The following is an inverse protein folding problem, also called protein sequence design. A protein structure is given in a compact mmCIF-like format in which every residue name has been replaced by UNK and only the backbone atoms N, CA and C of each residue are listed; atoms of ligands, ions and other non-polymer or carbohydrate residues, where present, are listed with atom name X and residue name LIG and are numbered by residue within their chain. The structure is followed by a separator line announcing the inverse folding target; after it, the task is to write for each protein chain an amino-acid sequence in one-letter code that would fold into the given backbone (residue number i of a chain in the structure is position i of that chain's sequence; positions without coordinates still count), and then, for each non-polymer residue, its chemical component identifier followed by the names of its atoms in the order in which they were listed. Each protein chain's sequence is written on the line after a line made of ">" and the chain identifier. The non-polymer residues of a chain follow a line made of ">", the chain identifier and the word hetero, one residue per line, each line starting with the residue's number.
data_IF_781891629453
#
_entry.id   IF_781891629453
#
_cell.length_a   1.000
_cell.length_b   1.000
_cell.length_c   1.000
_cell.angle_alpha   90.00
_cell.angle_beta   90.00
_cell.angle_gamma   90.00
#
_symmetry.space_group_name_H-M   'P 1'
#
loop_
_entity.id
_entity.type
_entity.pdbx_description
1 polymer ?
#
# COMPACT_ATOMS: atom_id res chain seq x y z
N UNK A 1 -19.67 32.79 -15.75
CA UNK A 1 -20.72 31.88 -15.77
C UNK A 1 -21.02 30.58 -16.51
N UNK A 2 -20.17 30.29 -14.99
CA UNK A 2 -21.07 29.27 -13.90
C UNK A 2 -20.87 27.88 -14.60
N UNK A 3 -20.59 26.56 -13.38
CA UNK A 3 -20.54 26.77 -12.11
C UNK A 3 -19.56 25.30 -11.05
N UNK A 4 -18.68 25.07 -10.56
CA UNK A 4 -18.37 25.02 -9.48
C UNK A 4 -18.54 23.26 -9.81
N UNK A 5 -18.02 22.82 -9.14
CA UNK A 5 -17.79 21.28 -8.21
C UNK A 5 -17.05 19.87 -8.75
N UNK A 6 -15.59 20.07 -8.45
CA UNK A 6 -15.15 18.36 -8.28
C UNK A 6 -13.98 18.53 -7.55
N UNK A 7 -14.28 18.22 -6.63
CA UNK A 7 -13.67 17.87 -5.59
C UNK A 7 -12.07 17.11 -6.00
N UNK A 8 -10.77 17.24 -5.95
CA UNK A 8 -9.90 16.41 -6.11
C UNK A 8 -9.77 15.12 -5.70
N UNK A 9 -10.55 14.00 -6.33
CA UNK A 9 -10.03 12.95 -6.04
C UNK A 9 -8.54 12.22 -6.12
N UNK A 10 -7.98 12.12 -5.31
CA UNK A 10 -6.84 11.69 -5.35
C UNK A 10 -7.53 10.30 -5.29
N UNK A 11 -6.71 9.39 -6.92
CA UNK A 11 -7.20 8.15 -7.16
C UNK A 11 -6.19 7.31 -6.13
N UNK A 12 -6.87 6.78 -5.30
CA UNK A 12 -6.36 5.65 -4.76
C UNK A 12 -5.76 4.78 -5.72
N UNK A 13 -4.43 4.13 -5.68
CA UNK A 13 -3.54 3.87 -6.44
C UNK A 13 -2.59 2.80 -5.44
N UNK A 14 -2.63 1.22 -6.48
CA UNK A 14 -2.08 0.35 -5.85
C UNK A 14 -0.70 0.12 -6.84
N UNK A 15 0.46 0.35 -6.85
CA UNK A 15 1.56 0.20 -7.72
C UNK A 15 2.66 -1.19 -7.37
N UNK A 16 2.51 -1.83 -7.70
CA UNK A 16 3.14 -2.97 -7.72
C UNK A 16 4.43 -2.76 -8.73
N UNK A 17 5.67 -3.56 -7.67
CA UNK A 17 6.94 -3.40 -8.56
C UNK A 17 7.44 -4.97 -8.82
N UNK A 18 7.68 -6.01 -9.63
CA UNK A 18 8.42 -7.25 -10.13
C UNK A 18 10.18 -6.30 -10.41
N UNK A 19 10.86 -7.64 -9.59
CA UNK A 19 12.45 -7.70 -9.90
C UNK A 19 12.65 -8.33 -11.42
N UNK A 20 12.95 -7.59 -12.02
CA UNK A 20 13.24 -8.49 -13.80
C UNK A 20 14.82 -7.72 -13.74
N UNK A 21 16.22 -9.21 -13.54
CA UNK A 21 17.08 -8.83 -13.95
C UNK A 21 17.61 -7.92 -13.51
N UNK A 22 17.47 -7.50 -11.87
CA UNK A 22 17.96 -6.77 -10.67
C UNK A 22 17.94 -5.07 -11.15
N UNK A 23 16.33 -5.48 -11.89
CA UNK A 23 15.42 -3.64 -12.35
C UNK A 23 14.14 -4.19 -11.69
N UNK A 24 13.37 -2.83 -10.85
CA UNK A 24 12.56 -3.37 -11.06
C UNK A 24 11.59 -2.27 -11.82
N UNK A 25 10.46 -3.86 -12.23
CA UNK A 25 9.85 -3.66 -13.44
C UNK A 25 8.04 -3.11 -12.51
N UNK A 26 7.79 -1.53 -12.94
CA UNK A 26 6.39 -1.41 -12.53
C UNK A 26 5.20 -2.16 -13.04
N UNK A 27 4.07 -2.67 -12.20
CA UNK A 27 2.69 -2.99 -12.62
C UNK A 27 2.26 -2.38 -11.81
N UNK A 28 1.19 -1.95 -13.15
CA UNK A 28 -0.13 -0.92 -12.44
C UNK A 28 -1.51 -2.57 -11.86
N UNK A 29 -1.78 -2.00 -10.95
CA UNK A 29 -2.63 -2.76 -10.38
C UNK A 29 -4.40 -1.92 -10.23
N UNK A 30 -5.08 -2.72 -10.84
CA UNK A 30 -6.51 -2.43 -11.41
C UNK A 30 -7.59 -3.13 -10.44
N UNK A 31 -7.20 -4.22 -9.97
CA UNK A 31 -7.90 -5.32 -8.92
C UNK A 31 -7.03 -5.82 -8.43
N UNK A 32 -7.80 -6.77 -7.27
CA UNK A 32 -7.20 -7.92 -6.35
C UNK A 32 -6.90 -9.00 -7.36
N UNK A 33 -7.12 -9.92 -8.13
CA UNK A 33 -7.15 -10.48 -9.87
C UNK A 33 -5.18 -10.09 -9.82
N UNK A 34 -5.43 -8.77 -10.70
CA UNK A 34 -3.96 -8.07 -10.61
C UNK A 34 -3.18 -8.36 -9.86
N UNK A 35 -3.08 -8.26 -8.65
CA UNK A 35 -2.51 -8.12 -7.64
C UNK A 35 -2.34 -9.35 -7.08
N UNK A 36 -2.88 -10.69 -7.30
CA UNK A 36 -2.72 -11.85 -7.06
C UNK A 36 -2.10 -12.44 -8.20
N UNK A 37 -1.85 -12.62 -9.14
CA UNK A 37 -1.37 -12.56 -10.36
C UNK A 37 0.41 -12.26 -10.50
N UNK A 38 0.82 -10.97 -10.00
CA UNK A 38 2.01 -10.58 -9.79
C UNK A 38 2.75 -10.59 -8.49
N UNK A 39 4.27 -11.23 -8.88
CA UNK A 39 5.22 -11.29 -7.96
C UNK A 39 5.61 -9.82 -6.84
N UNK A 40 5.56 -9.67 -6.82
CA UNK A 40 5.81 -7.77 -6.43
C UNK A 40 7.05 -7.93 -5.06
N UNK A 41 7.91 -7.32 -5.59
CA UNK A 41 9.15 -7.34 -4.55
C UNK A 41 8.71 -6.27 -3.54
N UNK A 42 7.98 -5.12 -4.14
CA UNK A 42 7.42 -3.59 -3.95
C UNK A 42 6.32 -3.10 -3.70
N UNK A 43 5.38 -3.68 -3.09
CA UNK A 43 3.66 -2.52 -3.19
C UNK A 43 4.09 -1.44 -2.68
N UNK A 44 3.13 -0.53 -3.43
CA UNK A 44 2.73 1.02 -3.20
C UNK A 44 1.74 1.06 -3.10
N UNK A 45 0.65 1.69 -1.64
CA UNK A 45 -0.48 2.12 -1.67
C UNK A 45 -0.42 3.04 -1.61
N UNK A 46 -1.32 4.33 -2.41
CA UNK A 46 -1.27 5.48 -2.18
C UNK A 46 -2.49 5.70 -1.71
N UNK A 47 -2.29 6.05 -0.49
CA UNK A 47 -4.41 6.86 -0.37
C UNK A 47 -5.32 5.52 -0.49
N UNK A 48 -4.51 4.35 0.19
CA UNK A 48 -5.72 3.25 -0.20
C UNK A 48 -7.33 3.54 0.53
N UNK A 49 -8.10 2.62 -0.52
CA UNK A 49 -9.37 3.00 0.33
C UNK A 49 -9.64 1.20 0.98
N UNK A 50 -10.65 1.38 2.01
CA UNK A 50 -10.88 0.84 3.13
C UNK A 50 -10.44 -0.92 2.06
N UNK A 51 -11.33 -1.29 0.76
CA UNK A 51 -11.20 -2.62 -0.01
C UNK A 51 -10.23 -2.72 -0.29
N UNK A 52 -9.19 -1.77 -0.88
CA UNK A 52 -7.98 -1.98 -1.27
C UNK A 52 -6.64 -2.63 -0.08
N UNK A 53 -7.10 -1.74 1.32
CA UNK A 53 -6.54 -1.70 2.23
C UNK A 53 -6.29 -3.78 3.08
N UNK A 54 -8.08 -4.23 2.90
CA UNK A 54 -8.49 -5.56 2.99
C UNK A 54 -7.29 -6.73 1.78
N UNK A 55 -7.21 -5.98 0.57
CA UNK A 55 -5.98 -6.62 -0.74
C UNK A 55 -5.21 -7.42 0.34
N UNK A 56 -4.45 -6.13 1.11
CA UNK A 56 -2.88 -5.97 1.70
C UNK A 56 -3.35 -7.31 2.61
N UNK A 57 -4.00 -7.26 3.36
CA UNK A 57 -4.46 -8.33 4.57
C UNK A 57 -4.59 -9.41 3.80
N UNK A 58 -5.24 -9.65 2.73
CA UNK A 58 -5.93 -11.02 2.34
C UNK A 58 -4.48 -11.71 1.55
N UNK A 59 -3.35 -10.97 0.51
CA UNK A 59 -2.52 -11.31 -0.28
C UNK A 59 -0.96 -11.65 0.30
N UNK A 60 -1.27 -10.93 1.95
CA UNK A 60 0.09 -10.47 2.26
C UNK A 60 -0.25 -10.66 3.53
N UNK A 61 -0.98 -11.03 4.15
CA UNK A 61 -1.17 -10.86 5.54
C UNK A 61 -0.80 -10.02 6.51
N UNK A 62 -0.67 -8.55 5.87
CA UNK A 62 -0.41 -7.52 6.66
C UNK A 62 -1.28 -6.70 6.68
N UNK A 63 -1.50 -6.11 7.86
CA UNK A 63 -2.61 -4.61 8.36
C UNK A 63 -1.55 -3.97 7.94
N UNK A 64 -2.51 -2.86 7.23
CA UNK A 64 -1.90 -1.31 6.47
C UNK A 64 -2.39 -0.18 8.13
N UNK A 65 -1.80 0.12 8.47
CA UNK A 65 -1.81 1.37 9.30
C UNK A 65 -2.74 2.30 8.87
N UNK A 66 -4.00 2.84 9.59
CA UNK A 66 -4.63 4.24 9.67
C UNK A 66 -3.84 5.00 9.63
N UNK A 67 -4.42 6.06 8.81
CA UNK A 67 -4.09 7.53 8.75
C UNK A 67 -3.57 8.39 9.90
N UNK A 68 -4.67 7.72 11.26
CA UNK A 68 -4.71 8.79 12.42
C UNK A 68 -3.61 7.85 13.43
N UNK A 69 -3.31 6.40 12.79
CA UNK A 69 -2.24 5.80 13.66
C UNK A 69 -0.88 6.02 13.10
N UNK A 70 -0.80 7.69 12.66
CA UNK A 70 0.58 8.04 11.93
C UNK A 70 1.18 8.82 12.84
N UNK A 71 0.27 9.58 13.81
CA UNK A 71 0.85 10.54 14.90
C UNK A 71 1.77 9.89 16.12
N UNK A 72 2.17 8.49 16.05
CA UNK A 72 2.92 7.83 17.40
C UNK A 72 4.20 8.51 16.79
N UNK A 73 4.82 9.12 18.06
CA UNK A 73 6.61 9.59 17.42
C UNK A 73 7.41 8.99 17.69
N UNK A 74 7.23 7.47 18.78
CA UNK A 74 7.98 6.50 19.58
C UNK A 74 8.59 5.53 18.48
N UNK A 75 9.67 5.37 18.89
CA UNK A 75 10.52 4.56 17.58
C UNK A 75 9.44 3.17 17.70
N UNK A 76 9.32 2.49 18.56
CA UNK A 76 8.67 0.82 18.59
C UNK A 76 7.24 0.86 17.49
N UNK A 77 6.40 2.08 17.54
CA UNK A 77 5.45 2.73 16.68
C UNK A 77 6.07 2.62 15.27
N UNK A 78 7.42 3.01 14.85
CA UNK A 78 7.98 2.85 13.87
C UNK A 78 8.99 2.06 12.94
N UNK A 79 9.69 0.94 14.25
CA UNK A 79 10.29 0.10 14.02
C UNK A 79 10.25 -1.33 14.57
N UNK A 80 9.14 -2.04 14.09
CA UNK A 80 8.84 -3.41 14.71
C UNK A 80 8.95 -5.10 13.73
N UNK A 81 9.45 -6.16 14.21
CA UNK A 81 9.49 -7.33 13.93
C UNK A 81 8.37 -7.98 14.69
N UNK A 82 7.34 -8.56 13.96
CA UNK A 82 6.59 -9.32 14.45
C UNK A 82 6.85 -11.01 14.90
N UNK A 83 5.51 -11.69 14.95
CA UNK A 83 6.58 -12.80 15.61
C UNK A 83 6.82 -13.84 14.11
N UNK A 84 6.24 -13.55 13.37
CA UNK A 84 6.29 -14.23 12.19
C UNK A 84 7.73 -13.71 11.38
N UNK A 85 8.34 -12.94 12.03
CA UNK A 85 9.62 -11.91 11.03
C UNK A 85 8.69 -11.05 9.87
N UNK A 86 7.81 -10.60 9.96
CA UNK A 86 7.29 -9.42 9.13
C UNK A 86 8.21 -8.04 9.97
N UNK A 87 9.11 -7.13 9.23
CA UNK A 87 9.65 -6.20 9.63
C UNK A 87 8.44 -5.09 8.75
N UNK A 88 8.04 -3.89 10.20
CA UNK A 88 7.71 -2.83 9.77
C UNK A 88 8.28 -1.57 9.83
N UNK A 89 8.39 -1.13 8.72
CA UNK A 89 9.59 0.28 8.82
C UNK A 89 8.44 1.69 8.83
N UNK A 90 8.29 2.44 9.65
CA UNK A 90 7.97 3.69 8.85
C UNK A 90 8.97 5.12 9.58
N UNK A 91 8.68 5.82 8.47
CA UNK A 91 9.95 7.18 8.33
C UNK A 91 9.29 8.44 8.46
#
# INVERSE_FOLDING_TARGET
>A
MSDSAGLGIVRAMITAFELNHGRLQQVTVESLEDLQHCHPVWVDFESPTEEERAWAKTQFGIDLPEEDEVDDLEASARFFEEENGELHIRS
#
